data_IF_243579364017
#
_entry.id   IF_243579364017
#
_cell.length_a   1.000
_cell.length_b   1.000
_cell.length_c   1.000
_cell.angle_alpha   90.00
_cell.angle_beta   90.00
_cell.angle_gamma   90.00
#
_symmetry.space_group_name_H-M   'P 1'
#
loop_
_entity.id
_entity.type
_entity.pdbx_description
1 polymer ?
#
# COMPACT_ATOMS: atom_id res chain seq x y z
N UNK A 1 3.18 12.97 14.32
CA UNK A 1 2.10 13.50 15.85
C UNK A 1 0.79 14.08 15.27
N UNK A 2 -0.04 13.59 15.69
CA UNK A 2 -1.32 15.05 15.78
C UNK A 2 -2.04 15.33 17.45
N UNK A 3 -2.16 16.44 17.11
CA UNK A 3 -2.60 17.23 18.42
C UNK A 3 -4.04 17.92 18.08
N UNK A 4 -4.81 17.74 19.05
CA UNK A 4 -5.83 18.60 19.70
C UNK A 4 -6.03 19.60 20.17
N UNK A 5 -5.98 20.80 19.66
CA UNK A 5 -5.89 22.55 20.06
C UNK A 5 -7.04 23.24 19.96
N UNK A 6 -7.01 23.82 21.34
CA UNK A 6 -8.43 24.78 21.38
C UNK A 6 -8.05 25.85 20.64
N UNK A 7 -8.82 26.67 19.53
CA UNK A 7 -8.45 27.99 19.15
C UNK A 7 -9.40 29.10 20.63
N UNK A 8 -8.20 30.20 19.86
CA UNK A 8 -8.42 30.87 20.87
C UNK A 8 -8.59 32.24 19.34
N UNK A 9 -9.73 32.79 19.33
CA UNK A 9 -10.12 33.52 17.89
C UNK A 9 -10.51 35.21 18.05
N UNK A 10 -9.33 35.67 17.59
CA UNK A 10 -9.23 37.65 17.65
C UNK A 10 -9.67 38.03 16.36
N UNK A 11 -11.14 38.00 16.45
CA UNK A 11 -11.92 38.47 15.01
C UNK A 11 -11.19 39.44 14.71
N UNK A 12 -11.21 40.77 14.77
CA UNK A 12 -10.70 42.13 15.19
C UNK A 12 -9.16 42.41 14.66
N UNK A 13 -8.62 40.87 14.99
CA UNK A 13 -7.10 41.05 14.15
C UNK A 13 -7.03 39.90 13.18
N UNK A 14 -7.96 40.00 12.99
CA UNK A 14 -8.12 38.10 11.74
C UNK A 14 -7.11 37.34 12.20
N UNK A 15 -6.61 36.61 13.46
CA UNK A 15 -5.79 35.78 13.65
C UNK A 15 -6.72 34.91 14.43
N UNK A 16 -6.05 33.96 14.31
CA UNK A 16 -6.57 32.45 15.26
C UNK A 16 -4.94 32.14 15.75
N UNK A 17 -5.16 31.64 17.38
CA UNK A 17 -3.82 32.01 18.37
C UNK A 17 -4.81 30.25 18.95
N UNK A 18 -3.17 29.13 19.07
CA UNK A 18 -3.29 27.88 19.44
C UNK A 18 -2.17 28.26 20.64
N UNK A 19 -2.35 27.81 21.93
CA UNK A 19 -1.42 26.99 23.05
C UNK A 19 -1.07 25.55 23.22
N UNK A 20 -0.56 25.15 22.17
CA UNK A 20 0.54 23.77 21.65
C UNK A 20 0.89 23.47 23.16
N UNK A 21 1.80 23.95 24.32
CA UNK A 21 2.20 23.72 25.33
C UNK A 21 3.88 23.81 24.69
N UNK A 22 4.79 23.57 25.50
CA UNK A 22 6.48 23.27 25.14
C UNK A 22 6.74 22.27 24.82
N UNK A 23 6.11 21.07 24.74
CA UNK A 23 5.88 19.60 23.97
C UNK A 23 5.73 19.83 22.60
N UNK A 24 4.88 20.42 22.36
CA UNK A 24 4.04 20.65 21.00
C UNK A 24 4.55 21.54 20.16
N UNK A 25 5.49 22.70 20.66
CA UNK A 25 6.08 23.70 19.70
C UNK A 25 6.81 23.35 18.82
N UNK A 26 6.99 22.34 19.02
CA UNK A 26 8.18 21.74 17.57
C UNK A 26 7.16 21.62 16.81
N UNK A 27 5.88 21.45 16.63
CA UNK A 27 5.31 20.74 15.01
C UNK A 27 5.47 22.22 14.18
N UNK A 28 5.12 23.68 15.06
CA UNK A 28 5.32 24.56 14.32
C UNK A 28 6.27 25.46 13.88
N UNK A 29 7.54 24.75 14.14
CA UNK A 29 8.76 25.26 13.73
C UNK A 29 8.62 24.38 12.07
N UNK A 30 7.92 23.64 11.87
CA UNK A 30 7.74 23.33 10.56
C UNK A 30 7.41 24.12 9.22
N UNK A 31 7.20 25.23 9.76
CA UNK A 31 6.70 26.57 9.04
C UNK A 31 5.06 26.22 8.26
N UNK A 32 4.66 24.78 7.86
CA UNK A 32 3.07 24.42 7.68
C UNK A 32 2.26 23.71 8.56
N UNK A 33 1.09 23.94 8.86
CA UNK A 33 0.43 22.66 9.83
C UNK A 33 -0.84 22.59 9.04
N UNK A 34 -1.69 21.63 8.83
CA UNK A 34 -2.76 21.20 8.37
C UNK A 34 -4.01 21.56 9.59
N UNK A 35 -5.14 22.29 9.48
CA UNK A 35 -6.11 22.32 10.25
C UNK A 35 -7.10 21.69 10.24
N UNK A 36 -7.59 20.62 10.72
CA UNK A 36 -8.86 19.85 10.34
C UNK A 36 -9.64 19.90 11.85
N UNK A 37 -11.11 19.96 11.29
CA UNK A 37 -12.23 20.03 12.33
C UNK A 37 -12.30 18.32 13.42
N UNK A 38 -11.88 18.55 14.55
CA UNK A 38 -12.16 16.77 15.42
C UNK A 38 -13.55 16.48 14.90
N UNK A 39 -12.97 15.24 14.66
CA UNK A 39 -14.25 14.05 14.75
C UNK A 39 -15.44 13.99 16.48
N UNK A 40 -16.51 13.41 15.93
CA UNK A 40 -17.27 13.82 17.31
C UNK A 40 -16.75 13.02 18.43
N UNK A 41 -16.01 11.84 18.47
CA UNK A 41 -14.67 11.18 19.00
C UNK A 41 -13.71 11.69 19.77
N UNK A 42 -13.23 13.06 19.34
CA UNK A 42 -12.39 13.68 20.02
C UNK A 42 -13.09 14.59 20.37
N UNK A 43 -14.21 15.19 20.69
CA UNK A 43 -14.78 16.49 20.87
C UNK A 43 -14.46 16.74 22.68
N UNK A 44 -14.45 15.72 23.75
CA UNK A 44 -14.85 15.58 24.78
C UNK A 44 -13.08 15.88 25.42
N UNK A 45 -12.30 15.28 24.48
CA UNK A 45 -10.33 14.71 25.10
C UNK A 45 -10.29 17.03 25.03
N UNK A 46 -8.98 16.79 26.41
CA UNK A 46 -7.77 17.97 26.59
C UNK A 46 -7.19 18.15 25.40
N UNK A 47 -7.01 19.22 25.44
CA UNK A 47 -5.86 19.96 24.45
C UNK A 47 -4.81 18.97 24.85
N UNK A 48 -3.70 18.48 23.43
CA UNK A 48 -2.43 17.91 23.99
C UNK A 48 -2.39 16.87 22.66
N UNK A 49 -1.22 16.37 22.90
CA UNK A 49 -0.73 15.02 21.92
C UNK A 49 -1.86 14.30 22.00
N UNK A 50 -2.65 13.92 20.60
CA UNK A 50 -2.92 12.78 20.60
C UNK A 50 -2.64 11.44 19.97
N UNK A 51 -3.41 10.05 21.20
CA UNK A 51 -2.78 9.00 21.00
C UNK A 51 -3.32 8.21 19.92
N UNK A 52 -2.02 7.51 19.65
CA UNK A 52 -2.36 6.87 18.26
C UNK A 52 -3.62 6.19 18.31
N UNK A 53 -4.07 5.92 16.90
CA UNK A 53 -5.46 5.08 16.53
C UNK A 53 -5.90 3.92 17.31
N UNK A 54 -6.59 3.19 17.93
CA UNK A 54 -6.41 2.42 18.13
C UNK A 54 -7.00 1.36 16.81
N UNK A 55 -6.08 0.35 16.70
CA UNK A 55 -5.61 -0.62 15.65
C UNK A 55 -6.83 -2.08 16.40
N UNK A 56 -8.11 -2.35 15.81
CA UNK A 56 -8.99 -3.61 16.07
C UNK A 56 -8.10 -4.38 15.89
N UNK A 57 -7.61 -5.05 14.52
CA UNK A 57 -6.67 -5.70 14.53
C UNK A 57 -5.59 -6.21 15.24
N UNK A 58 -4.73 -5.44 16.14
CA UNK A 58 -3.85 -5.88 17.09
C UNK A 58 -4.34 -6.72 18.23
N UNK A 59 -5.87 -6.31 18.69
CA UNK A 59 -6.79 -7.47 19.59
C UNK A 59 -7.19 -8.84 18.88
N UNK A 60 -7.14 -8.85 17.41
CA UNK A 60 -7.88 -10.31 16.92
C UNK A 60 -6.99 -11.69 17.11
N UNK A 61 -7.19 -12.55 18.19
CA UNK A 61 -6.14 -13.24 18.20
C UNK A 61 -6.14 -14.33 17.31
N UNK A 62 -6.59 -14.14 16.26
CA UNK A 62 -6.79 -15.40 15.42
C UNK A 62 -5.86 -14.62 14.06
N UNK A 63 -5.13 -13.84 14.23
CA UNK A 63 -3.79 -12.87 13.72
C UNK A 63 -2.42 -13.29 13.93
N UNK A 64 -2.76 -13.29 15.14
CA UNK A 64 -1.36 -13.91 16.08
C UNK A 64 -0.46 -14.51 15.16
N UNK A 65 -0.63 -15.98 14.41
CA UNK A 65 0.16 -16.78 13.72
C UNK A 65 0.95 -16.04 12.66
N UNK A 66 -0.02 -15.16 12.38
CA UNK A 66 0.08 -14.51 10.69
C UNK A 66 1.29 -13.16 11.02
N UNK A 67 1.00 -12.60 12.40
CA UNK A 67 2.08 -11.29 13.20
C UNK A 67 2.95 -12.36 13.61
N UNK A 68 3.34 -13.43 13.95
CA UNK A 68 4.63 -13.66 14.60
C UNK A 68 4.77 -14.44 13.71
N UNK A 69 4.81 -14.62 12.08
CA UNK A 69 5.01 -15.76 11.00
C UNK A 69 6.80 -14.84 10.46
N UNK A 70 7.87 -15.60 10.58
CA UNK A 70 9.02 -14.79 10.29
C UNK A 70 9.28 -13.96 9.38
N UNK A 71 8.52 -14.44 7.66
CA UNK A 71 8.67 -13.67 6.56
C UNK A 71 7.66 -12.94 6.96
N UNK A 72 6.82 -12.58 7.06
CA UNK A 72 5.77 -11.04 7.46
C UNK A 72 6.79 -10.16 8.59
N UNK A 73 7.30 -10.75 9.53
CA UNK A 73 8.18 -9.58 10.05
C UNK A 73 9.58 -9.36 8.96
N UNK A 74 10.12 -10.28 8.37
CA UNK A 74 11.02 -10.12 7.64
C UNK A 74 10.54 -8.81 6.96
N UNK A 75 9.61 -8.80 5.93
CA UNK A 75 8.99 -8.42 4.77
C UNK A 75 8.54 -6.81 5.41
N UNK A 76 8.12 -6.45 7.25
CA UNK A 76 8.19 -5.21 7.26
C UNK A 76 9.33 -4.99 7.48
N UNK A 77 10.77 -5.59 7.35
CA UNK A 77 11.93 -4.69 7.76
C UNK A 77 12.71 -5.59 8.90
N UNK A 78 12.19 -6.41 9.43
CA UNK A 78 12.99 -7.23 10.09
C UNK A 78 13.16 -7.07 11.48
N UNK A 79 13.55 -7.65 12.77
CA UNK A 79 13.13 -6.91 13.69
C UNK A 79 14.56 -6.41 13.95
N UNK A 80 15.34 -5.66 13.27
CA UNK A 80 16.11 -4.67 13.71
C UNK A 80 15.80 -3.35 13.48
N UNK A 81 14.45 -3.34 12.63
CA UNK A 81 13.58 -2.08 12.80
C UNK A 81 12.74 -1.60 13.42
N UNK A 82 12.01 -2.96 14.31
CA UNK A 82 11.63 -3.13 15.31
C UNK A 82 12.38 -1.98 16.43
N UNK A 83 13.63 -3.00 16.53
CA UNK A 83 14.56 -2.25 17.78
C UNK A 83 14.47 -0.81 17.29
N UNK A 84 14.81 -0.36 16.11
CA UNK A 84 15.00 1.10 15.80
C UNK A 84 13.91 1.88 16.05
N UNK A 85 12.63 1.67 16.19
CA UNK A 85 11.56 2.39 16.46
C UNK A 85 11.22 2.21 17.78
N UNK A 86 11.22 1.12 18.45
CA UNK A 86 11.47 1.30 20.07
C UNK A 86 12.48 1.84 20.53
N UNK A 87 13.62 2.31 20.35
CA UNK A 87 14.35 3.20 20.67
C UNK A 87 13.50 4.83 20.60
N UNK A 88 13.11 4.74 19.76
CA UNK A 88 12.69 6.02 19.74
C UNK A 88 11.19 6.38 20.62
N UNK A 89 11.06 5.66 21.72
CA UNK A 89 9.76 5.47 22.41
C UNK A 89 10.19 6.30 24.05
N UNK A 90 11.56 6.33 23.89
CA UNK A 90 12.44 6.35 25.48
C UNK A 90 11.81 6.29 25.77
N UNK A 91 10.60 5.26 26.66
CA UNK A 91 9.95 5.09 27.86
C UNK A 91 10.44 3.22 28.05
N UNK A 92 10.44 3.19 29.26
CA UNK A 92 10.95 1.48 29.75
C UNK A 92 9.50 0.96 29.65
N UNK A 93 9.44 -0.05 29.29
CA UNK A 93 8.43 -0.70 29.13
C UNK A 93 8.09 -1.66 30.52
N UNK A 94 8.59 -1.66 31.35
CA UNK A 94 8.33 -2.53 32.79
C UNK A 94 7.96 -1.77 33.81
N UNK A 95 6.62 -2.58 33.89
CA UNK A 95 6.04 -1.49 35.30
C UNK A 95 6.61 -1.71 36.39
N UNK A 96 6.97 -1.13 37.15
CA UNK A 96 7.74 -1.30 38.43
C UNK A 96 8.32 0.09 39.27
N UNK A 97 8.53 0.24 40.00
CA UNK A 97 8.73 1.61 40.85
C UNK A 97 8.67 3.15 40.25
N UNK A 98 8.96 4.10 40.69
CA UNK A 98 8.68 5.44 40.72
C UNK A 98 10.41 5.92 39.17
N UNK A 99 11.46 5.34 39.61
CA UNK A 99 12.63 5.73 39.57
C UNK A 99 12.91 4.44 38.44
N UNK A 100 12.96 5.05 36.96
CA UNK A 100 13.90 4.32 35.91
C UNK A 100 15.66 5.27 35.60
N UNK A 101 16.55 4.38 34.99
CA UNK A 101 17.70 5.04 34.37
C UNK A 101 17.32 5.66 33.11
N UNK A 102 18.00 6.55 32.83
CA UNK A 102 17.68 7.03 31.52
C UNK A 102 18.27 6.15 30.33
N UNK A 103 19.17 5.53 30.65
CA UNK A 103 19.66 4.82 29.56
C UNK A 103 18.60 3.46 29.12
N UNK A 104 18.78 3.04 28.28
CA UNK A 104 17.87 2.39 27.51
C UNK A 104 18.24 1.39 26.52
N UNK A 105 18.19 0.41 26.47
CA UNK A 105 18.48 -0.80 25.96
C UNK A 105 17.59 -1.55 25.33
N UNK A 106 17.35 -2.39 24.04
CA UNK A 106 16.86 -3.36 23.98
C UNK A 106 16.71 -4.77 24.22
N UNK A 107 15.61 -5.42 24.73
CA UNK A 107 16.19 -7.16 25.12
C UNK A 107 14.92 -7.89 23.95
N UNK A 108 16.18 -8.68 23.30
CA UNK A 108 15.38 -9.49 22.91
C UNK A 108 14.62 -10.84 23.67
N UNK A 109 13.24 -10.83 23.22
CA UNK A 109 12.35 -11.77 24.06
C UNK A 109 11.04 -12.25 23.12
N UNK A 110 10.86 -13.52 22.00
CA UNK A 110 10.18 -13.94 21.26
C UNK A 110 8.21 -13.84 21.83
N UNK A 111 7.86 -13.08 20.72
CA UNK A 111 8.27 -13.46 19.34
C UNK A 111 8.73 -12.25 18.99
N UNK A 112 9.29 -11.03 19.85
CA UNK A 112 9.25 -9.79 19.89
C UNK A 112 10.94 -8.89 20.15
N UNK A 113 10.32 -7.91 20.16
CA UNK A 113 11.40 -7.27 21.49
C UNK A 113 10.83 -6.23 22.51
N UNK A 114 11.76 -5.71 23.34
CA UNK A 114 11.27 -5.05 25.06
C UNK A 114 11.95 -3.59 25.28
N UNK A 115 12.12 -2.53 24.88
CA UNK A 115 12.26 -0.77 25.42
C UNK A 115 12.30 -1.34 26.76
N UNK A 116 13.79 -1.75 27.46
CA UNK A 116 14.18 -1.60 29.05
C UNK A 116 14.42 -0.08 29.34
N UNK A 117 14.76 0.01 30.56
CA UNK A 117 16.01 0.48 31.37
C UNK A 117 16.97 -0.39 31.95
N UNK A 118 17.97 0.12 31.62
CA UNK A 118 19.40 -0.87 31.78
C UNK A 118 19.08 -1.30 33.39
N UNK A 119 18.92 -0.64 34.06
CA UNK A 119 18.13 -1.28 35.64
C UNK A 119 17.16 -2.61 35.14
N UNK A 120 16.41 -2.53 34.62
CA UNK A 120 15.03 -3.48 34.03
C UNK A 120 15.61 -4.42 33.73
N UNK A 121 16.38 -4.10 32.74
CA UNK A 121 17.50 -5.31 31.64
C UNK A 121 18.02 -5.96 32.33
N UNK A 122 18.96 -5.55 32.97
CA UNK A 122 19.84 -6.19 33.86
C UNK A 122 19.31 -7.39 34.84
N UNK A 123 17.79 -6.79 35.30
CA UNK A 123 17.22 -7.80 36.42
C UNK A 123 16.08 -8.86 35.29
N UNK A 124 15.95 -8.75 34.18
CA UNK A 124 14.95 -9.12 33.31
C UNK A 124 15.65 -10.13 32.45
N UNK A 125 16.94 -9.57 31.57
CA UNK A 125 17.68 -10.58 30.84
C UNK A 125 17.63 -11.90 30.60
N UNK A 126 17.59 -12.37 31.68
CA UNK A 126 17.56 -14.25 31.72
C UNK A 126 16.53 -14.60 32.38
N UNK A 127 15.26 -13.97 32.42
CA UNK A 127 14.19 -14.37 32.26
C UNK A 127 12.97 -14.30 31.08
N UNK A 128 12.32 -15.55 31.06
CA UNK A 128 11.46 -16.06 30.47
C UNK A 128 10.10 -16.10 30.48
N UNK A 129 9.02 -14.92 30.87
CA UNK A 129 7.97 -14.91 31.24
C UNK A 129 6.63 -14.45 30.26
N UNK A 130 5.38 -14.99 30.91
CA UNK A 130 4.34 -14.62 29.88
C UNK A 130 4.33 -13.48 29.43
N UNK A 131 4.19 -12.36 30.71
CA UNK A 131 4.26 -10.84 31.02
C UNK A 131 5.34 -10.80 29.78
N UNK A 132 6.58 -10.71 29.79
CA UNK A 132 7.42 -9.97 28.98
C UNK A 132 7.17 -10.74 27.55
N UNK A 133 6.66 -12.17 27.45
CA UNK A 133 6.35 -12.22 26.06
C UNK A 133 4.76 -11.88 25.24
N UNK A 134 4.61 -11.08 26.60
CA UNK A 134 2.78 -10.56 25.96
C UNK A 134 3.21 -8.98 26.25
N UNK A 135 4.60 -8.40 26.09
CA UNK A 135 4.76 -6.73 26.25
C UNK A 135 5.70 -6.88 24.29
N UNK A 136 6.44 -7.91 24.17
CA UNK A 136 7.38 -7.91 23.03
C UNK A 136 6.26 -8.60 21.90
N UNK A 137 5.08 -9.22 22.40
CA UNK A 137 4.03 -9.51 21.11
C UNK A 137 3.27 -8.24 21.01
N UNK A 138 3.04 -7.39 22.33
CA UNK A 138 1.92 -6.27 21.91
C UNK A 138 3.18 -5.45 20.80
N UNK A 139 4.19 -5.27 20.99
CA UNK A 139 5.57 -3.98 20.41
C UNK A 139 5.65 -4.98 19.02
N UNK A 140 5.50 -5.93 18.47
CA UNK A 140 5.44 -6.29 17.24
C UNK A 140 4.62 -6.08 16.54
N UNK A 141 3.31 -6.30 17.35
CA UNK A 141 1.83 -6.13 16.44
C UNK A 141 1.70 -4.88 16.25
N UNK A 142 2.19 -3.87 17.40
CA UNK A 142 2.12 -2.64 17.26
C UNK A 142 2.88 -1.75 15.75
N UNK A 143 4.24 -2.34 15.75
CA UNK A 143 4.41 -1.83 14.68
C UNK A 143 4.76 -2.57 13.72
N UNK A 144 4.33 -3.73 13.72
CA UNK A 144 4.20 -4.47 12.15
C UNK A 144 2.67 -3.75 11.48
N UNK A 145 1.58 -3.18 12.54
CA UNK A 145 -0.01 -2.35 11.63
C UNK A 145 0.90 -1.13 11.09
N UNK A 146 1.83 -0.75 12.31
CA UNK A 146 2.32 0.91 11.69
C UNK A 146 2.97 0.83 10.36
N UNK A 147 3.65 -0.44 10.14
CA UNK A 147 4.72 -0.24 9.40
C UNK A 147 3.51 -0.87 7.65
N UNK A 148 2.82 -1.48 7.93
CA UNK A 148 1.88 -1.98 6.85
C UNK A 148 1.26 -0.37 6.47
N UNK A 149 0.70 0.10 7.25
CA UNK A 149 0.24 1.24 7.12
C UNK A 149 0.81 2.55 6.59
N UNK A 150 1.99 2.77 6.53
CA UNK A 150 3.48 3.65 5.79
C UNK A 150 3.20 2.89 4.88
N UNK A 151 3.42 1.62 4.64
CA UNK A 151 4.50 0.97 2.91
C UNK A 151 2.97 0.68 2.47
N UNK A 152 1.70 1.07 2.84
CA UNK A 152 0.50 1.34 2.17
C UNK A 152 -0.17 2.78 1.51
N UNK A 153 1.08 3.90 2.49
CA UNK A 153 0.97 5.51 2.13
C UNK A 153 -0.61 5.74 2.88
N UNK A 154 -1.13 4.94 3.61
CA UNK A 154 -1.94 5.59 4.97
C UNK A 154 -1.65 6.57 5.63
N UNK A 155 -2.76 7.26 5.97
CA UNK A 155 -2.53 8.29 7.20
C UNK A 155 -2.10 7.80 8.55
N UNK A 156 -1.77 8.67 9.35
CA UNK A 156 -1.25 8.00 10.34
C UNK A 156 -1.91 7.79 12.06
N UNK A 157 -3.06 7.99 11.24
CA UNK A 157 -4.90 7.82 12.02
C UNK A 157 -5.49 6.91 11.37
N UNK A 158 -5.17 6.22 10.18
CA UNK A 158 -6.15 5.23 9.68
C UNK A 158 -6.09 3.64 10.31
N UNK A 159 -7.07 3.68 10.60
CA UNK A 159 -7.66 2.35 11.12
C UNK A 159 -7.45 1.26 10.25
N UNK A 160 -6.23 0.41 10.20
CA UNK A 160 -6.16 -0.35 9.22
C UNK A 160 -6.97 -1.70 9.46
N UNK A 161 -7.63 -1.59 8.20
CA UNK A 161 -8.92 -2.80 7.90
C UNK A 161 -8.24 -4.35 7.67
N UNK A 162 -8.89 -5.19 7.92
CA UNK A 162 -8.67 -6.82 7.34
C UNK A 162 -7.99 -6.90 6.40
N UNK A 163 -9.23 -6.67 5.20
CA UNK A 163 -9.13 -6.57 3.45
C UNK A 163 -7.80 -6.00 3.60
N UNK A 164 -7.12 -4.33 3.97
CA UNK A 164 -6.17 -3.97 3.62
C UNK A 164 -5.24 -4.45 3.85
N UNK A 165 -5.02 -5.50 5.10
CA UNK A 165 -3.84 -6.02 5.47
C UNK A 165 -3.24 -7.54 4.86
N UNK A 166 -4.60 -8.14 4.75
CA UNK A 166 -5.08 -9.11 3.74
C UNK A 166 -4.15 -8.44 2.10
N UNK A 167 -4.72 -7.08 1.37
CA UNK A 167 -3.90 -6.63 0.16
C UNK A 167 -2.11 -6.51 0.48
N UNK A 168 -1.93 -6.87 1.82
CA UNK A 168 -0.32 -5.99 2.59
C UNK A 168 0.33 -7.38 1.87
N UNK A 169 0.22 -8.23 2.25
CA UNK A 169 0.23 -9.43 2.32
C UNK A 169 0.74 -9.81 1.25
N UNK A 170 -0.38 -10.19 0.10
CA UNK A 170 -0.44 -10.61 -1.29
C UNK A 170 0.12 -10.06 -1.97
N UNK A 171 0.34 -8.21 -1.82
CA UNK A 171 1.41 -7.56 -2.79
C UNK A 171 2.46 -7.71 -2.28
N UNK A 172 3.23 -8.48 -1.08
CA UNK A 172 3.83 -8.95 -0.70
C UNK A 172 4.46 -10.24 -0.66
N UNK A 173 3.65 -11.18 -1.72
CA UNK A 173 4.16 -12.28 -1.98
C UNK A 173 3.98 -13.41 -0.59
N UNK A 174 3.04 -13.13 0.31
CA UNK A 174 2.83 -13.72 1.17
C UNK A 174 1.21 -14.38 1.03
N UNK A 175 1.04 -14.33 0.28
CA UNK A 175 -0.58 -15.12 0.35
C UNK A 175 -0.54 -16.13 0.81
N UNK A 176 0.43 -17.50 0.57
CA UNK A 176 0.51 -18.58 1.51
C UNK A 176 0.11 -18.39 2.70
N UNK A 177 0.58 -17.45 3.39
CA UNK A 177 0.82 -17.35 4.97
C UNK A 177 -0.62 -16.87 5.96
N UNK A 178 -1.52 -16.27 4.24
CA UNK A 178 -3.09 -16.26 4.58
C UNK A 178 -3.95 -17.31 4.96
N UNK A 179 -4.65 -17.56 6.14
CA UNK A 179 -5.41 -18.69 6.68
C UNK A 179 -6.69 -18.61 5.88
N UNK A 180 -7.22 -19.14 5.75
CA UNK A 180 -8.60 -19.65 5.02
C UNK A 180 -9.69 -18.77 5.21
N UNK A 181 -10.10 -18.39 6.97
CA UNK A 181 -10.93 -18.78 7.53
C UNK A 181 -10.66 -17.11 7.33
N UNK A 182 -9.48 -16.28 7.33
CA UNK A 182 -8.57 -15.00 7.35
C UNK A 182 -9.18 -14.17 5.88
N UNK A 183 -9.02 -15.20 4.52
CA UNK A 183 -9.27 -14.81 3.72
C UNK A 183 -10.54 -14.48 2.99
N UNK A 184 -12.07 -15.56 3.97
CA UNK A 184 -13.23 -15.45 3.84
C UNK A 184 -13.77 -14.18 4.42
N UNK A 185 -13.29 -13.98 5.76
CA UNK A 185 -13.49 -12.80 6.21
C UNK A 185 -13.17 -11.60 5.87
N UNK A 186 -12.40 -11.20 5.25
CA UNK A 186 -11.61 -10.08 4.39
C UNK A 186 -12.42 -10.08 3.31
N UNK A 187 -12.53 -11.05 2.26
CA UNK A 187 -14.03 -10.87 1.49
C UNK A 187 -15.06 -11.06 1.97
N UNK A 188 -15.48 -10.56 2.74
CA UNK A 188 -17.17 -11.47 3.53
C UNK A 188 -17.71 -12.19 3.15
N UNK A 189 -17.07 -13.32 2.20
CA UNK A 189 -17.70 -14.51 2.03
C UNK A 189 -17.86 -15.44 3.14
N UNK A 190 -19.28 -16.11 3.12
CA UNK A 190 -19.69 -16.66 4.63
C UNK A 190 -18.83 -17.96 4.27
N UNK A 191 -18.44 -19.01 4.80
CA UNK A 191 -17.81 -20.30 4.62
C UNK A 191 -19.06 -21.34 4.29
N UNK A 192 -19.16 -21.80 3.59
CA UNK A 192 -19.59 -23.42 2.66
C UNK A 192 -19.76 -24.13 4.21
N UNK A 193 -21.33 -24.08 4.75
CA UNK A 193 -21.63 -25.10 5.26
C UNK A 193 -21.42 -26.54 4.97
N UNK A 194 -20.64 -26.74 5.79
CA UNK A 194 -20.17 -28.61 6.19
C UNK A 194 -21.27 -29.63 6.23
N UNK A 195 -22.11 -29.85 5.10
CA UNK A 195 -23.15 -31.07 5.36
C UNK A 195 -22.39 -32.47 5.49
N UNK A 196 -22.77 -33.18 6.94
CA UNK A 196 -22.70 -34.19 7.21
C UNK A 196 -22.86 -35.21 6.52
N UNK A 197 -23.72 -35.12 4.99
CA UNK A 197 -23.35 -36.35 4.36
C UNK A 197 -23.79 -35.35 2.92
N UNK A 198 -22.83 -35.44 2.35
CA UNK A 198 -23.29 -34.44 0.40
C UNK A 198 -23.34 -35.71 -0.46
N UNK A 199 -24.18 -36.10 -1.39
CA UNK A 199 -23.81 -36.84 -2.66
C UNK A 199 -22.43 -36.45 -3.59
N UNK A 200 -22.16 -37.36 -3.95
CA UNK A 200 -20.40 -37.15 -4.72
C UNK A 200 -20.87 -36.58 -6.26
N UNK A 201 -22.06 -36.20 -6.26
CA UNK A 201 -22.62 -35.36 -7.66
C UNK A 201 -22.83 -34.03 -6.84
N UNK A 202 -23.11 -33.87 -6.28
CA UNK A 202 -23.04 -32.29 -5.41
C UNK A 202 -21.85 -31.57 -5.33
N UNK A 203 -20.27 -32.39 -5.25
CA UNK A 203 -19.25 -31.51 -4.58
C UNK A 203 -18.91 -30.78 -5.65
N UNK A 204 -19.38 -29.65 -5.61
CA UNK A 204 -18.71 -28.49 -6.65
C UNK A 204 -17.18 -28.09 -6.10
N UNK A 205 -15.81 -28.03 -6.60
CA UNK A 205 -14.74 -27.75 -6.35
C UNK A 205 -14.42 -26.21 -6.05
N UNK A 206 -15.20 -25.80 -4.86
CA UNK A 206 -15.36 -24.19 -4.66
C UNK A 206 -13.46 -23.45 -4.96
N UNK A 207 -13.22 -22.43 -5.59
CA UNK A 207 -11.99 -21.93 -5.39
C UNK A 207 -11.78 -21.30 -3.69
N UNK A 208 -10.59 -21.97 -3.08
CA UNK A 208 -10.14 -21.14 -1.95
C UNK A 208 -10.17 -19.59 -2.12
N UNK A 209 -10.32 -19.19 -1.00
CA UNK A 209 -10.83 -17.53 -0.61
C UNK A 209 -9.28 -16.53 -1.21
N UNK A 210 -8.59 -17.96 -0.56
CA UNK A 210 -6.84 -17.18 -0.72
C UNK A 210 -7.02 -16.93 -1.96
N UNK A 211 -6.78 -17.93 -3.01
CA UNK A 211 -6.62 -17.78 -4.41
C UNK A 211 -7.57 -16.41 -5.29
N UNK A 212 -8.59 -16.59 -4.59
CA UNK A 212 -10.00 -15.29 -4.95
C UNK A 212 -8.98 -13.64 -4.78
N UNK A 213 -8.61 -14.08 -2.99
CA UNK A 213 -7.77 -12.73 -3.29
C UNK A 213 -6.43 -12.47 -4.05
N UNK A 214 -5.86 -13.29 -4.46
CA UNK A 214 -4.54 -13.45 -5.76
C UNK A 214 -4.97 -13.71 -6.72
N UNK A 215 -6.31 -13.71 -6.90
CA UNK A 215 -7.03 -13.48 -8.37
C UNK A 215 -7.19 -11.76 -8.16
N UNK A 216 -8.21 -11.64 -7.52
CA UNK A 216 -8.42 -9.85 -7.40
C UNK A 216 -7.26 -9.14 -7.33
N UNK A 217 -5.85 -9.53 -6.98
CA UNK A 217 -4.80 -8.99 -6.41
C UNK A 217 -3.88 -8.71 -7.94
N UNK A 218 -3.98 -9.59 -8.76
CA UNK A 218 -3.35 -9.80 -10.13
C UNK A 218 -3.60 -9.07 -10.88
N UNK A 219 -5.01 -8.14 -10.96
CA UNK A 219 -5.36 -6.76 -11.99
C UNK A 219 -4.74 -6.07 -11.56
N UNK A 220 -4.04 -5.61 -10.63
CA UNK A 220 -3.34 -4.28 -10.78
C UNK A 220 -1.74 -4.70 -11.52
N UNK A 221 -1.73 -3.69 -11.98
CA UNK A 221 -0.38 -3.75 -13.09
C UNK A 221 0.66 -3.64 -12.20
N UNK A 222 2.02 -4.59 -11.56
CA UNK A 222 3.16 -4.26 -10.60
C UNK A 222 4.21 -4.16 -11.73
N UNK A 223 4.42 -2.79 -11.60
CA UNK A 223 6.11 -2.26 -12.25
C UNK A 223 6.60 -2.83 -10.95
N UNK A 224 7.45 -3.93 -11.97
CA UNK A 224 8.55 -4.57 -11.84
C UNK A 224 9.72 -3.57 -11.67
N UNK A 225 10.55 -3.14 -10.90
CA UNK A 225 12.05 -2.42 -10.99
C UNK A 225 12.40 -3.61 -10.99
N UNK A 226 13.44 -3.64 -11.98
CA UNK A 226 14.72 -4.06 -12.41
C UNK A 226 15.80 -3.86 -11.28
N UNK A 227 16.48 -4.26 -10.23
CA UNK A 227 17.19 -3.72 -9.58
C UNK A 227 18.97 -3.68 -10.85
N UNK A 228 18.83 -4.89 -11.51
CA UNK A 228 20.25 -4.80 -11.98
C UNK A 228 19.69 -4.33 -13.77
N UNK A 229 18.93 -2.75 -13.78
CA UNK A 229 18.68 -2.55 -15.18
C UNK A 229 19.83 -2.35 -15.57
N UNK A 230 19.62 -2.99 -17.04
CA UNK A 230 20.69 -2.89 -18.36
C UNK A 230 21.41 -1.26 -18.20
N UNK A 231 21.17 -0.21 -17.85
CA UNK A 231 21.45 1.18 -17.40
C UNK A 231 22.28 1.43 -16.25
N UNK A 232 22.61 -0.09 -15.12
CA UNK A 232 23.85 -0.37 -14.43
C UNK A 232 24.85 -0.70 -14.63
N UNK A 233 25.06 -1.18 -16.18
CA UNK A 233 25.82 -2.29 -16.39
C UNK A 233 26.17 -1.56 -18.05
N UNK A 234 25.18 -0.96 -18.64
CA UNK A 234 25.44 -0.96 -20.49
C UNK A 234 25.87 0.45 -20.83
N UNK A 235 26.69 0.97 -21.03
CA UNK A 235 26.94 2.27 -21.33
C UNK A 235 25.56 3.14 -22.34
N UNK A 236 24.71 2.36 -23.30
CA UNK A 236 23.89 2.24 -24.02
C UNK A 236 22.88 0.92 -24.30
N UNK A 237 22.36 1.34 -23.03
CA UNK A 237 21.10 -0.22 -23.18
C UNK A 237 20.43 0.23 -24.09
N UNK A 238 20.50 -1.65 -24.62
CA UNK A 238 19.41 -1.19 -25.93
C UNK A 238 17.56 -1.42 -25.52
N UNK A 239 16.48 -0.89 -25.76
CA UNK A 239 15.39 -0.36 -25.45
C UNK A 239 14.43 -1.84 -25.54
N UNK A 240 14.21 -2.09 -24.16
CA UNK A 240 12.87 -3.46 -24.26
C UNK A 240 12.00 -3.15 -24.66
N UNK A 241 11.15 -3.09 -25.72
CA UNK A 241 9.48 -3.27 -25.36
C UNK A 241 8.85 -3.65 -24.62
N UNK A 242 8.08 -3.02 -23.87
CA UNK A 242 7.10 -3.53 -23.05
C UNK A 242 5.48 -4.55 -24.05
N UNK A 243 5.51 -5.99 -24.52
CA UNK A 243 4.66 -6.20 -25.04
C UNK A 243 3.39 -7.02 -23.79
N UNK A 244 2.11 -6.75 -24.20
CA UNK A 244 1.18 -7.15 -23.57
C UNK A 244 -0.12 -7.39 -24.70
N UNK A 245 -0.19 -8.89 -25.15
CA UNK A 245 -1.36 -9.19 -26.25
C UNK A 245 -2.71 -9.07 -25.87
N UNK A 246 -2.76 -9.44 -23.84
CA UNK A 246 -3.99 -8.52 -23.77
C UNK A 246 -4.38 -7.78 -23.60
N UNK A 247 -3.67 -6.68 -23.55
CA UNK A 247 -4.04 -5.49 -23.90
C UNK A 247 -4.60 -4.89 -25.39
N UNK A 248 -3.52 -5.09 -26.09
CA UNK A 248 -3.34 -4.89 -27.67
C UNK A 248 -4.67 -5.66 -28.50
N UNK A 249 -5.12 -6.77 -27.69
CA UNK A 249 -5.99 -7.43 -28.52
C UNK A 249 -7.56 -6.70 -27.72
N UNK A 250 -7.72 -6.24 -26.56
CA UNK A 250 -8.64 -5.46 -26.15
C UNK A 250 -8.50 -4.15 -27.06
N UNK A 251 -7.45 -3.79 -27.07
CA UNK A 251 -7.61 -2.40 -28.65
C UNK A 251 -8.43 -2.69 -29.62
N UNK A 252 -7.65 -4.03 -30.21
CA UNK A 252 -8.86 -4.07 -31.38
C UNK A 252 -10.01 -4.18 -31.17
N UNK A 253 -10.68 -4.35 -30.06
CA UNK A 253 -12.22 -4.88 -29.94
C UNK A 253 -12.86 -3.02 -29.74
N UNK A 254 -11.88 -2.08 -29.52
CA UNK A 254 -12.87 -0.62 -29.16
C UNK A 254 -13.03 -0.04 -31.07
N UNK A 255 -13.35 0.93 -30.54
CA UNK A 255 -13.92 1.95 -31.81
C UNK A 255 -12.78 2.95 -31.89
N UNK A 256 -12.71 3.07 -33.79
CA UNK A 256 -11.33 4.07 -34.10
C UNK A 256 -11.41 5.70 -33.67
N UNK A 257 -10.69 5.40 -33.04
CA UNK A 257 -10.52 7.11 -32.59
C UNK A 257 -10.86 8.46 -33.26
N UNK A 258 -10.82 8.27 -34.90
CA UNK A 258 -11.50 9.18 -35.96
C UNK A 258 -12.13 9.23 -36.19
N UNK A 259 -13.19 7.98 -36.40
CA UNK A 259 -14.43 7.54 -37.46
C UNK A 259 -15.45 6.95 -36.57
N UNK A 260 -15.15 6.45 -35.15
CA UNK A 260 -15.70 5.59 -34.17
C UNK A 260 -16.30 4.35 -34.75
N UNK A 261 -15.94 3.42 -36.47
CA UNK A 261 -16.23 2.19 -36.67
C UNK A 261 -15.32 1.70 -35.69
N UNK A 262 -15.24 0.13 -35.94
CA UNK A 262 -15.08 -0.72 -35.18
C UNK A 262 -13.10 -0.52 -35.53
N UNK A 263 -12.24 -0.73 -34.62
CA UNK A 263 -11.11 -0.69 -35.04
C UNK A 263 -10.92 -2.17 -35.35
N UNK A 264 -9.91 -2.11 -36.65
CA UNK A 264 -8.57 -3.58 -37.15
C UNK A 264 -7.61 -3.62 -36.29
N UNK A 265 -6.43 -2.55 -36.15
CA UNK A 265 -5.41 -2.78 -35.59
C UNK A 265 -5.20 -1.69 -34.47
N UNK A 266 -4.11 -2.24 -33.41
CA UNK A 266 -3.65 -1.01 -32.33
C UNK A 266 -2.34 -0.69 -33.34
N UNK A 267 -2.86 0.62 -33.20
CA UNK A 267 -1.51 1.47 -34.14
C UNK A 267 -0.61 1.76 -33.58
N UNK A 268 0.66 1.92 -33.15
CA UNK A 268 1.69 2.41 -32.49
C UNK A 268 2.35 3.38 -32.57
N UNK A 269 2.21 4.16 -31.57
CA UNK A 269 2.90 5.63 -32.09
C UNK A 269 4.20 5.53 -32.89
N UNK A 270 4.00 6.32 -33.89
CA UNK A 270 5.45 6.36 -34.83
C UNK A 270 5.73 8.19 -34.62
N UNK A 271 7.44 8.54 -35.23
CA UNK A 271 7.57 10.18 -35.39
C UNK A 271 7.72 10.77 -34.27
N UNK A 272 7.41 10.24 -32.63
CA UNK A 272 7.36 10.70 -31.75
C UNK A 272 8.89 10.16 -30.68
N UNK A 273 9.54 9.46 -30.94
CA UNK A 273 10.49 9.22 -30.47
C UNK A 273 10.54 7.82 -29.52
N UNK A 274 9.55 7.77 -29.62
CA UNK A 274 8.87 5.88 -28.91
C UNK A 274 9.32 4.86 -29.75
N UNK A 275 9.35 5.32 -30.94
CA UNK A 275 10.29 3.58 -31.74
C UNK A 275 11.35 4.77 -33.15
N UNK A 276 12.01 3.28 -33.44
CA UNK A 276 12.57 3.58 -34.11
C UNK A 276 12.86 2.82 -36.19
N UNK A 277 13.35 3.07 -36.73
CA UNK A 277 13.23 2.28 -38.01
C UNK A 277 13.64 0.83 -37.17
N UNK A 278 12.76 -0.36 -37.69
CA UNK A 278 12.75 -1.84 -37.46
C UNK A 278 12.11 -1.67 -36.20
N UNK A 279 11.70 -0.73 -34.78
CA UNK A 279 11.47 -0.83 -33.56
C UNK A 279 9.93 -0.29 -33.47
N UNK A 280 9.31 -1.29 -32.39
CA UNK A 280 7.69 -0.69 -32.53
C UNK A 280 7.77 -0.20 -30.87
N UNK A 281 7.19 0.99 -30.48
CA UNK A 281 7.08 1.86 -29.31
C UNK A 281 6.34 0.54 -28.43
N UNK A 282 6.03 0.83 -27.22
CA UNK A 282 5.98 -0.30 -26.47
C UNK A 282 3.73 -0.22 -26.18
N UNK A 283 3.24 -1.92 -26.10
CA UNK A 283 2.11 -2.00 -26.56
C UNK A 283 1.44 -0.58 -25.38
N UNK A 284 1.80 -0.37 -24.48
CA UNK A 284 1.12 0.87 -24.20
C UNK A 284 0.70 2.43 -24.96
N UNK A 285 1.72 2.00 -26.00
CA UNK A 285 1.72 3.28 -26.67
C UNK A 285 1.17 3.10 -27.99
N UNK A 286 -0.33 2.49 -27.76
CA UNK A 286 -1.13 2.08 -28.67
C UNK A 286 -2.64 3.00 -29.12
N UNK A 287 -2.84 3.49 -30.05
CA UNK A 287 -4.54 3.99 -30.29
C UNK A 287 -5.41 2.67 -31.23
N UNK A 288 -6.38 2.41 -31.25
CA UNK A 288 -7.06 1.68 -31.58
C UNK A 288 -7.63 2.75 -33.54
N UNK A 289 -7.14 1.96 -34.39
CA UNK A 289 -7.77 2.73 -35.25
C UNK A 289 -8.06 1.83 -36.48
N UNK A 290 -9.30 2.23 -37.43
CA UNK A 290 -9.75 1.34 -38.29
C UNK A 290 -8.55 1.15 -39.76
N UNK A 291 -8.55 0.10 -40.75
CA UNK A 291 -7.58 -0.09 -41.64
C UNK A 291 -7.51 1.44 -42.46
N UNK A 292 -8.98 2.15 -42.73
CA UNK A 292 -8.28 3.24 -43.59
C UNK A 292 -7.74 4.39 -42.80
N UNK A 293 -7.65 4.74 -41.14
CA UNK A 293 -7.02 5.74 -40.65
C UNK A 293 -5.87 5.18 -40.64
N UNK A 294 -5.59 3.47 -39.94
CA UNK A 294 -4.08 3.34 -40.18
C UNK A 294 -3.40 3.26 -40.73
N UNK A 295 -3.88 2.72 -42.09
CA UNK A 295 -3.11 3.11 -43.69
C UNK A 295 -3.01 4.84 -44.53
N UNK A 296 -4.10 5.49 -44.01
CA UNK A 296 -3.88 7.47 -44.14
C UNK A 296 -2.45 8.02 -43.03
N UNK A 297 -2.39 7.10 -41.64
CA UNK A 297 -1.14 7.74 -40.68
C UNK A 297 -0.11 6.98 -41.57
N UNK A 298 0.09 6.11 -41.97
CA UNK A 298 1.35 5.51 -42.15
C UNK A 298 1.55 6.23 -43.89
N UNK A 299 0.70 6.76 -44.16
CA UNK A 299 1.34 7.39 -45.45
C UNK A 299 1.21 9.03 -45.39
N UNK A 300 1.33 9.74 -44.48
CA UNK A 300 1.43 10.95 -44.22
C UNK A 300 1.06 11.14 -42.12
N UNK A 301 1.88 10.96 -41.70
CA UNK A 301 2.12 11.29 -40.33
C UNK A 301 1.38 12.64 -40.04
N UNK A 302 2.06 14.06 -40.77
CA UNK A 302 1.75 15.00 -40.51
C UNK A 302 0.18 15.76 -40.82
N UNK A 303 -0.25 14.85 -42.24
CA UNK A 303 -1.47 15.47 -42.64
C UNK A 303 -2.13 15.04 -41.98
N UNK A 304 -2.38 13.69 -41.11
CA UNK A 304 -3.06 12.80 -40.85
C UNK A 304 -3.17 13.55 -39.01
N UNK A 305 -1.88 14.04 -38.49
CA UNK A 305 -2.43 15.11 -36.93
C UNK A 305 -3.27 16.40 -37.14
N UNK A 306 -2.85 16.80 -38.25
CA UNK A 306 -3.47 18.19 -38.38
C UNK A 306 -5.08 18.13 -38.90
N UNK A 307 -5.27 16.97 -39.45
CA UNK A 307 -6.70 16.45 -39.96
C UNK A 307 -7.43 15.88 -38.41
N UNK A 308 -6.81 14.89 -37.66
CA UNK A 308 -7.69 14.69 -36.56
C UNK A 308 -6.96 14.62 -34.84
N UNK A 309 -6.17 15.71 -35.15
CA UNK A 309 -5.37 15.87 -34.04
C UNK A 309 -3.73 14.93 -33.73
N UNK A 310 -3.16 15.58 -33.02
CA UNK A 310 -1.73 14.78 -32.70
C UNK A 310 -2.09 13.24 -32.04
N UNK A 311 -0.88 12.60 -32.48
CA UNK A 311 -1.09 11.00 -31.84
C UNK A 311 -1.11 10.66 -30.23
N UNK A 312 -0.40 11.90 -29.87
CA UNK A 312 0.02 12.27 -28.38
C UNK A 312 -1.11 12.35 -27.83
N UNK A 313 -1.94 13.05 -28.29
CA UNK A 313 -3.27 13.53 -27.58
C UNK A 313 -4.37 12.91 -28.18
N UNK A 314 -4.46 11.80 -28.58
CA UNK A 314 -5.57 10.90 -29.30
C UNK A 314 -4.69 9.65 -28.22
N UNK A 315 -3.86 9.22 -27.86
CA UNK A 315 -3.21 8.50 -26.98
C UNK A 315 -3.77 8.83 -25.46
N UNK A 316 -3.65 10.13 -25.34
CA UNK A 316 -3.39 10.44 -23.91
C UNK A 316 -5.28 10.46 -23.36
N UNK A 317 -6.31 10.62 -24.16
CA UNK A 317 -7.32 10.80 -24.37
C UNK A 317 -8.17 8.94 -24.48
N UNK A 318 -7.45 7.95 -24.93
CA UNK A 318 -7.64 6.62 -25.05
C UNK A 318 -7.36 6.06 -24.07
N UNK A 319 -5.82 6.19 -23.27
CA UNK A 319 -5.60 5.79 -21.97
C UNK A 319 -6.41 6.54 -20.54
N UNK A 320 -6.66 7.49 -20.72
CA UNK A 320 -7.74 8.04 -19.86
C UNK A 320 -8.67 7.21 -19.79
N UNK A 321 -9.29 6.67 -20.93
CA UNK A 321 -10.52 5.78 -20.92
C UNK A 321 -10.20 4.75 -20.36
N UNK A 322 -9.17 4.10 -20.66
CA UNK A 322 -8.61 2.38 -20.36
C UNK A 322 -8.34 2.30 -19.15
N UNK A 323 -7.89 3.49 -18.39
CA UNK A 323 -7.77 3.50 -16.88
C UNK A 323 -9.13 3.59 -16.39
N UNK A 324 -10.26 4.37 -16.55
CA UNK A 324 -11.56 4.85 -16.16
C UNK A 324 -12.46 3.47 -16.01
N UNK A 325 -12.15 2.93 -16.94
CA UNK A 325 -13.21 1.48 -17.09
C UNK A 325 -12.40 -0.10 -16.74
N UNK A 326 -10.81 0.67 -15.91
CA UNK A 326 -10.40 -0.68 -14.96
C UNK A 326 -9.75 -1.86 -16.03
N UNK A 327 -9.18 -1.33 -17.20
CA UNK A 327 -8.15 -2.16 -18.38
C UNK A 327 -7.08 -2.17 -18.10
N UNK A 328 -7.00 -0.68 -17.65
CA UNK A 328 -5.36 -0.63 -17.20
C UNK A 328 -5.69 0.12 -15.63
N UNK A 329 -5.36 -0.78 -14.79
CA UNK A 329 -5.62 -0.63 -13.24
C UNK A 329 -4.16 -1.24 -12.38
#
# INVERSE_FOLDING_TARGET
>A
VRALLTPEIAPIAGVVLFRPGTELMWLFRQGRVVIEIPGEQLADMPSGALPQSHQPLAEDSSLQPVFENPRVIQRAGGLSVLDAWLMKKRECQWPHNDWHAEDFTIMRHEPGSILLCWGCDNQLRDQSTERLAGIARKNLVSWLLKTVSGQLGLSEDHVLTLPEFCWWLVKNGLADVIPERMALKALRLQPEPMQSVMRESDITPSLPAVELLQEKAKKIVAVKVDPDAPGSFMLKPKRRRWENEKYTRWVKSQQCMCCNNPADDPHHLIGHGQGGMGTKAHDLFVIPLCREHHDELHAGPVAFEAKYGDQLTLLFRFLDRALAIGVLA
#
